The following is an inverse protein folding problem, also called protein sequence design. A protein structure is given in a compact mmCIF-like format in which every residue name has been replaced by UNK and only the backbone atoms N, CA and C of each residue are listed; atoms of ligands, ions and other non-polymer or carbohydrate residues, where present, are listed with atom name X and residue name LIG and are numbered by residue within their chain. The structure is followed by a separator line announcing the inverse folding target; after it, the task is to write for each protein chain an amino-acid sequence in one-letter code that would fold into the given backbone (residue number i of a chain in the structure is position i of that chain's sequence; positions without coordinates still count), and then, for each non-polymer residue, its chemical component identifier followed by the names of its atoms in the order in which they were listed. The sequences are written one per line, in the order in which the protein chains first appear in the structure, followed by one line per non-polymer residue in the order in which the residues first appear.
data_IF_505178284452
#
_entry.id   IF_505178284452
#
_cell.length_a   1.000
_cell.length_b   1.000
_cell.length_c   1.000
_cell.angle_alpha   90.00
_cell.angle_beta   90.00
_cell.angle_gamma   90.00
#
_symmetry.space_group_name_H-M   'P 1'
#
loop_
_entity.id
_entity.type
_entity.pdbx_description
1 polymer ?
#
# COMPACT_ATOMS: atom_id res chain seq x y z
N UNK A 1 28.15 9.76 -10.72
CA UNK A 1 28.59 8.40 -10.15
C UNK A 1 27.40 7.76 -9.94
N UNK A 2 26.57 7.17 -10.88
CA UNK A 2 26.05 5.75 -10.92
C UNK A 2 26.00 4.90 -10.05
N UNK A 3 24.87 5.04 -9.04
CA UNK A 3 24.64 3.62 -7.87
C UNK A 3 24.20 2.68 -8.74
N UNK A 4 25.22 1.93 -8.65
CA UNK A 4 25.13 0.34 -9.35
C UNK A 4 23.83 -0.52 -8.37
N UNK A 5 23.01 -0.87 -8.72
CA UNK A 5 22.29 -1.71 -7.94
C UNK A 5 22.55 -3.09 -7.31
N UNK A 6 23.50 -3.78 -7.88
CA UNK A 6 23.85 -4.71 -7.77
C UNK A 6 25.37 -4.80 -6.59
N UNK A 7 25.91 -3.55 -6.26
CA UNK A 7 26.42 -3.14 -4.93
C UNK A 7 25.74 -2.83 -3.41
N UNK A 8 24.31 -3.66 -3.40
CA UNK A 8 23.36 -3.26 -2.94
C UNK A 8 22.41 -4.66 -2.41
N UNK A 9 22.99 -5.29 -1.69
CA UNK A 9 22.28 -7.00 -1.37
C UNK A 9 20.82 -7.19 -1.70
N UNK A 10 20.16 -5.95 -1.09
CA UNK A 10 18.61 -5.90 -0.22
C UNK A 10 18.01 -5.35 -1.93
N UNK A 11 18.04 -4.33 -2.81
CA UNK A 11 18.47 -3.82 -4.34
C UNK A 11 17.88 -5.05 -5.59
N UNK A 12 19.36 -5.82 -5.44
CA UNK A 12 19.42 -6.55 -6.52
C UNK A 12 18.34 -8.19 -5.81
N UNK A 13 17.34 -8.28 -4.54
CA UNK A 13 16.48 -8.75 -4.70
C UNK A 13 15.31 -8.33 -4.83
N UNK A 14 14.83 -6.65 -5.36
CA UNK A 14 14.12 -6.71 -5.27
C UNK A 14 13.53 -6.61 -6.89
N UNK A 15 12.22 -7.68 -7.45
CA UNK A 15 12.16 -7.43 -8.86
C UNK A 15 11.84 -6.07 -9.79
N UNK A 16 11.74 -6.14 -10.37
CA UNK A 16 11.51 -4.29 -11.68
C UNK A 16 10.32 -4.16 -11.26
N UNK A 17 10.20 -3.13 -11.00
CA UNK A 17 8.50 -2.28 -11.03
C UNK A 17 7.85 -2.65 -11.92
N UNK A 18 6.36 -3.25 -12.17
CA UNK A 18 5.79 -3.46 -13.30
C UNK A 18 5.28 -2.54 -14.29
N UNK A 19 5.04 -1.33 -13.12
CA UNK A 19 4.30 0.26 -13.61
C UNK A 19 5.48 1.10 -14.74
N UNK A 20 6.53 0.97 -14.19
CA UNK A 20 7.41 1.64 -14.49
C UNK A 20 7.90 0.57 -16.31
N UNK A 21 8.00 -0.29 -16.28
CA UNK A 21 8.07 -0.85 -17.72
C UNK A 21 6.91 -0.85 -18.69
N UNK A 22 5.51 -0.92 -18.20
CA UNK A 22 4.54 -0.88 -18.63
C UNK A 22 4.20 1.04 -19.38
N UNK A 23 4.53 1.99 -18.46
CA UNK A 23 4.97 3.62 -18.74
C UNK A 23 6.01 3.52 -20.16
N UNK A 24 6.85 2.80 -20.36
CA UNK A 24 7.37 2.67 -20.86
C UNK A 24 7.29 2.42 -22.00
N UNK A 25 6.67 1.05 -22.33
CA UNK A 25 6.02 0.82 -23.69
C UNK A 25 4.85 1.62 -24.39
N UNK A 26 4.08 2.20 -23.08
CA UNK A 26 3.44 3.18 -23.81
C UNK A 26 3.50 4.75 -24.01
N UNK A 27 4.75 5.12 -23.78
CA UNK A 27 5.28 6.20 -24.00
C UNK A 27 6.18 5.76 -25.41
N UNK A 28 6.83 4.64 -25.77
CA UNK A 28 7.48 4.32 -26.90
C UNK A 28 6.39 4.42 -27.94
N UNK A 29 4.93 3.56 -27.66
CA UNK A 29 3.71 3.39 -28.67
C UNK A 29 3.07 4.80 -28.89
N UNK A 30 2.97 5.94 -28.09
CA UNK A 30 2.56 7.08 -28.28
C UNK A 30 3.66 7.97 -29.35
N UNK A 31 4.66 7.44 -29.33
CA UNK A 31 5.94 8.29 -29.88
C UNK A 31 5.78 8.03 -31.21
N UNK A 32 5.11 6.35 -31.58
CA UNK A 32 5.02 6.12 -33.03
C UNK A 32 3.69 6.84 -33.00
N UNK A 33 2.40 7.32 -32.64
CA UNK A 33 1.50 7.74 -33.39
C UNK A 33 0.22 6.96 -33.14
N UNK A 34 0.42 5.65 -32.22
CA UNK A 34 -0.51 4.41 -32.02
C UNK A 34 -1.18 5.06 -30.76
N UNK A 35 -2.56 4.91 -31.46
CA UNK A 35 -3.79 5.03 -30.51
C UNK A 35 -4.20 3.82 -29.13
N UNK A 36 -4.45 4.49 -28.08
CA UNK A 36 -3.53 3.23 -26.99
C UNK A 36 -4.83 3.73 -26.21
N UNK A 37 -5.70 2.36 -25.81
CA UNK A 37 -6.88 2.67 -24.69
C UNK A 37 -5.71 1.94 -22.98
N UNK A 38 -5.50 2.77 -22.37
CA UNK A 38 -5.14 2.69 -21.46
C UNK A 38 -5.27 2.08 -19.91
N UNK A 39 -5.17 0.73 -19.80
CA UNK A 39 -5.89 -0.01 -18.71
C UNK A 39 -4.93 -0.19 -17.09
N UNK A 40 -3.74 -0.05 -17.63
CA UNK A 40 -2.60 -0.54 -16.58
C UNK A 40 -2.63 0.29 -15.30
N UNK A 41 -3.46 1.90 -15.39
CA UNK A 41 -3.46 2.36 -13.76
C UNK A 41 -5.37 2.35 -13.40
N UNK A 42 -5.49 1.91 -12.29
CA UNK A 42 -7.39 2.15 -11.56
C UNK A 42 -6.83 3.36 -11.41
N UNK A 43 -6.71 4.60 -11.35
CA UNK A 43 -7.19 5.60 -10.55
C UNK A 43 -8.43 6.35 -10.67
N UNK A 44 -9.12 6.84 -9.47
CA UNK A 44 -10.65 7.09 -9.55
C UNK A 44 -10.27 8.35 -10.74
N UNK A 45 -11.75 8.62 -11.70
CA UNK A 45 -12.21 9.11 -12.31
C UNK A 45 -13.24 10.06 -12.13
N UNK A 46 -13.60 10.13 -10.82
CA UNK A 46 -14.16 11.09 -10.21
C UNK A 46 -13.74 12.09 -9.36
N UNK A 47 -14.27 13.85 -9.04
CA UNK A 47 -13.19 14.55 -8.56
C UNK A 47 -13.84 13.89 -6.76
N UNK A 48 -12.97 14.78 -6.09
CA UNK A 48 -13.00 14.92 -4.43
C UNK A 48 -14.55 14.97 -3.86
N UNK A 49 -15.50 14.73 -3.27
CA UNK A 49 -16.49 15.15 -2.49
C UNK A 49 -16.24 16.75 -2.10
N UNK A 50 -17.11 17.61 -2.58
CA UNK A 50 -17.11 18.77 -2.54
C UNK A 50 -17.07 19.28 -0.81
N UNK A 51 -17.96 18.95 0.11
CA UNK A 51 -17.68 18.50 1.70
C UNK A 51 -16.22 18.34 1.84
N UNK A 52 -15.64 17.64 1.32
CA UNK A 52 -14.67 16.90 1.95
C UNK A 52 -13.30 18.15 1.72
N UNK A 53 -13.40 18.68 0.33
CA UNK A 53 -12.66 19.72 -0.36
C UNK A 53 -12.62 20.83 0.84
N UNK A 54 -14.15 21.19 0.89
CA UNK A 54 -14.40 22.52 1.84
C UNK A 54 -13.66 22.38 3.23
N UNK A 55 -13.85 21.05 3.94
CA UNK A 55 -13.45 20.94 5.01
C UNK A 55 -11.37 20.96 5.24
N UNK A 56 -11.18 20.60 4.04
CA UNK A 56 -9.65 20.76 3.88
C UNK A 56 -9.58 22.23 4.22
N UNK A 57 -10.15 23.08 3.26
CA UNK A 57 -10.18 24.45 3.27
C UNK A 57 -9.96 24.95 4.50
N UNK A 58 -10.66 24.54 4.81
CA UNK A 58 -11.31 25.23 6.00
C UNK A 58 -10.26 25.36 7.32
N UNK A 59 -10.01 23.73 7.14
CA UNK A 59 -9.28 23.46 8.14
C UNK A 59 -7.75 24.16 7.79
N UNK A 60 -7.32 24.22 7.03
CA UNK A 60 -6.06 24.56 6.52
C UNK A 60 -5.73 25.87 6.43
N UNK A 61 -6.47 26.55 6.71
CA UNK A 61 -6.21 27.95 7.04
C UNK A 61 -6.02 28.00 8.48
N UNK A 62 -5.76 27.65 9.36
CA UNK A 62 -6.02 27.53 10.78
C UNK A 62 -4.47 27.03 11.29
N UNK A 63 -3.34 28.23 11.81
CA UNK A 63 -1.98 27.73 12.13
C UNK A 63 -1.92 26.71 12.91
N UNK A 64 -2.81 26.40 13.51
CA UNK A 64 -2.75 25.71 14.40
C UNK A 64 -2.41 24.14 13.98
N UNK A 65 -2.89 23.77 13.09
CA UNK A 65 -2.68 22.32 12.29
C UNK A 65 -1.61 22.72 11.29
N UNK A 66 0.00 23.45 11.74
CA UNK A 66 0.62 23.83 10.73
C UNK A 66 2.04 22.93 11.52
N UNK A 67 1.70 21.89 12.58
CA UNK A 67 2.56 22.05 13.22
C UNK A 67 2.77 20.04 13.18
N UNK A 68 3.89 19.56 13.53
CA UNK A 68 4.40 18.28 13.59
C UNK A 68 2.73 17.39 13.84
N UNK A 69 2.75 16.15 12.98
CA UNK A 69 1.55 15.36 13.33
C UNK A 69 2.16 14.34 14.54
N UNK A 70 1.16 13.89 15.54
CA UNK A 70 1.47 13.08 16.49
C UNK A 70 1.71 11.58 15.59
N UNK A 71 2.48 10.88 16.20
CA UNK A 71 2.94 9.23 15.78
C UNK A 71 1.93 8.79 15.53
N UNK A 72 1.01 8.26 16.17
CA UNK A 72 0.04 7.28 16.03
C UNK A 72 -1.28 8.32 15.38
N UNK A 73 -1.10 9.18 14.78
CA UNK A 73 -2.63 10.33 14.17
C UNK A 73 -3.10 11.02 15.24
N UNK A 74 -4.05 11.92 14.31
CA UNK A 74 -4.90 13.06 15.24
C UNK A 74 -6.13 11.80 16.10
N UNK A 75 -5.92 11.86 17.79
CA UNK A 75 -7.03 11.16 18.00
C UNK A 75 -8.75 10.83 17.96
N UNK A 76 -8.95 12.26 17.17
CA UNK A 76 -10.01 12.31 16.79
C UNK A 76 -10.20 11.61 14.92
N UNK A 77 -9.68 11.50 14.26
CA UNK A 77 -9.66 10.59 13.13
C UNK A 77 -9.24 9.35 13.50
N UNK A 78 -8.39 8.63 14.75
CA UNK A 78 -8.61 7.60 15.18
C UNK A 78 -10.11 6.81 15.84
N UNK A 79 -10.69 7.57 16.15
CA UNK A 79 -11.77 7.77 17.29
C UNK A 79 -13.06 7.34 15.58
N UNK A 80 -12.94 8.47 14.50
CA UNK A 80 -13.89 8.65 13.54
C UNK A 80 -13.93 6.78 12.32
N UNK A 81 -12.09 6.61 13.12
CA UNK A 81 -12.48 5.33 12.19
C UNK A 81 -13.11 4.00 13.26
N UNK A 82 -12.51 3.89 14.19
CA UNK A 82 -13.58 3.25 15.76
C UNK A 82 -14.68 3.01 15.19
N UNK A 83 -15.46 4.32 15.58
CA UNK A 83 -16.77 4.63 15.09
C UNK A 83 -17.27 4.14 13.38
N UNK A 84 -16.74 4.46 12.41
CA UNK A 84 -17.12 3.61 11.07
C UNK A 84 -16.53 2.20 11.23
N UNK A 85 -16.08 1.50 11.63
CA UNK A 85 -15.62 0.32 11.85
C UNK A 85 -17.11 -0.83 12.69
N UNK A 86 -17.69 0.17 13.91
CA UNK A 86 -18.71 -0.04 14.54
C UNK A 86 -20.09 0.32 13.62
N UNK A 87 -20.19 0.99 12.75
CA UNK A 87 -21.20 1.02 11.97
C UNK A 87 -21.25 0.53 10.86
N UNK A 88 -19.90 0.25 10.51
CA UNK A 88 -20.69 -0.57 9.12
C UNK A 88 -20.10 -2.17 9.19
N UNK A 89 -19.39 -2.72 10.22
CA UNK A 89 -19.04 -4.13 9.93
C UNK A 89 -19.31 -5.02 11.62
N UNK A 90 -20.10 -3.78 12.28
CA UNK A 90 -20.28 -4.28 14.10
C UNK A 90 -18.97 -4.09 14.73
N UNK A 91 -17.68 -4.08 14.70
CA UNK A 91 -16.87 -4.59 15.13
C UNK A 91 -15.93 -3.30 16.21
N UNK A 92 -15.88 -3.10 17.22
CA UNK A 92 -15.53 -2.07 18.56
C UNK A 92 -13.73 -2.23 18.09
N UNK A 93 -13.19 -1.16 18.07
CA UNK A 93 -12.17 -0.60 17.92
C UNK A 93 -11.51 0.06 18.78
N UNK A 94 -10.40 -0.22 19.92
CA UNK A 94 -10.22 0.56 20.98
C UNK A 94 -9.28 1.93 19.97
N UNK A 95 -9.96 3.19 19.77
CA UNK A 95 -9.37 4.80 18.97
C UNK A 95 -7.64 4.64 19.49
N UNK A 96 -7.65 3.95 20.80
CA UNK A 96 -5.93 4.49 21.49
C UNK A 96 -4.85 3.42 21.52
N UNK A 97 -5.41 2.28 21.22
CA UNK A 97 -4.59 0.85 21.18
C UNK A 97 -4.74 0.00 19.93
N UNK A 98 -5.76 0.06 19.41
CA UNK A 98 -6.29 -0.58 18.51
C UNK A 98 -6.03 0.03 16.93
N UNK A 99 -5.74 1.56 16.94
CA UNK A 99 -5.93 2.08 15.51
C UNK A 99 -4.41 3.25 15.66
N UNK A 100 -3.69 3.29 14.33
CA UNK A 100 -2.35 4.05 13.72
C UNK A 100 -2.94 4.75 12.74
N UNK A 101 -2.71 5.93 12.25
CA UNK A 101 -3.06 6.80 11.19
C UNK A 101 -1.33 6.52 10.09
N UNK A 102 -1.78 6.20 9.07
CA UNK A 102 -0.06 5.91 8.45
C UNK A 102 -0.72 6.85 6.62
N UNK A 103 0.44 7.27 6.22
CA UNK A 103 0.63 7.96 5.06
C UNK A 103 0.14 7.04 3.26
N UNK A 104 -0.99 6.54 3.91
CA UNK A 104 -1.52 5.20 3.16
C UNK A 104 -1.29 4.14 3.49
N UNK A 105 -1.94 2.93 2.65
CA UNK A 105 -2.16 1.85 3.08
C UNK A 105 -0.87 1.08 2.97
N UNK A 106 -0.21 1.26 1.51
CA UNK A 106 1.43 0.99 1.35
C UNK A 106 2.31 0.81 2.53
N UNK A 107 2.41 2.33 3.12
CA UNK A 107 3.68 3.05 4.32
C UNK A 107 3.04 1.94 5.20
N UNK A 108 1.88 2.34 5.95
CA UNK A 108 1.21 0.93 6.77
C UNK A 108 1.42 -0.40 6.75
N UNK A 109 1.72 -1.14 5.51
CA UNK A 109 2.28 -2.41 5.19
C UNK A 109 3.64 -2.93 5.22
N UNK A 110 4.08 -1.94 4.74
CA UNK A 110 5.29 -1.87 4.85
C UNK A 110 6.19 -1.75 6.25
N UNK A 111 5.57 -0.74 7.01
CA UNK A 111 6.14 -0.90 8.24
C UNK A 111 5.40 -1.79 9.18
N UNK A 112 4.42 -2.22 9.09
CA UNK A 112 4.15 -3.54 9.46
C UNK A 112 4.87 -4.86 9.05
N UNK A 113 5.11 -5.04 8.43
CA UNK A 113 6.30 -5.78 8.02
C UNK A 113 7.39 -5.76 8.39
N UNK A 114 7.95 -5.07 8.91
CA UNK A 114 9.15 -4.44 9.54
C UNK A 114 9.00 -4.49 10.65
N UNK A 115 8.15 -4.46 11.53
CA UNK A 115 8.03 -4.40 12.24
C UNK A 115 7.77 -6.03 13.26
N UNK A 116 7.21 -6.93 12.41
CA UNK A 116 6.46 -8.39 12.72
C UNK A 116 7.58 -9.17 12.37
N UNK A 117 8.25 -9.14 11.29
CA UNK A 117 9.10 -10.05 10.79
C UNK A 117 10.75 -10.22 11.22
N UNK A 118 11.07 -10.95 11.83
CA UNK A 118 12.45 -11.08 12.05
C UNK A 118 13.20 -11.43 10.56
N UNK A 119 14.60 -11.04 10.13
CA UNK A 119 15.27 -11.67 8.68
C UNK A 119 14.98 -13.35 8.95
N UNK A 120 14.67 -13.51 7.50
CA UNK A 120 14.71 -14.96 7.39
C UNK A 120 13.61 -15.20 7.45
N UNK A 121 12.36 -14.83 8.34
CA UNK A 121 10.83 -15.15 8.63
C UNK A 121 10.24 -15.60 7.32
N UNK A 122 9.36 -16.55 7.01
CA UNK A 122 8.63 -16.97 5.86
C UNK A 122 7.13 -15.99 5.53
N UNK A 123 6.56 -15.34 5.23
CA UNK A 123 5.77 -14.97 5.07
C UNK A 123 4.60 -15.52 3.51
N UNK A 124 3.62 -16.09 3.94
CA UNK A 124 2.76 -16.45 2.78
C UNK A 124 2.25 -15.39 1.83
N UNK A 125 2.01 -15.06 0.66
CA UNK A 125 2.17 -14.22 -0.41
C UNK A 125 1.14 -14.42 -1.14
N UNK A 126 0.22 -13.63 -1.64
CA UNK A 126 -0.73 -14.25 -2.64
C UNK A 126 0.13 -14.27 -4.08
N UNK A 127 0.20 -15.35 -4.47
CA UNK A 127 0.44 -14.93 -6.54
C UNK A 127 -0.77 -14.99 -7.41
N UNK A 128 -1.08 -13.78 -8.22
CA UNK A 128 -0.71 -12.52 -8.42
C UNK A 128 -0.96 -11.64 -7.06
N UNK A 129 -0.31 -10.69 -7.27
CA UNK A 129 -0.68 -9.64 -6.01
C UNK A 129 -0.28 -8.06 -6.37
N UNK A 130 -0.82 -7.46 -5.69
CA UNK A 130 -0.35 -5.92 -5.43
C UNK A 130 1.52 -5.85 -5.21
N UNK A 131 2.30 -5.37 -6.01
CA UNK A 131 3.73 -5.67 -5.51
C UNK A 131 4.16 -5.56 -4.28
N UNK A 132 3.39 -4.57 -3.15
CA UNK A 132 3.45 -3.96 -1.60
C UNK A 132 3.90 -5.34 -1.04
N UNK A 133 2.88 -6.43 -1.33
CA UNK A 133 2.54 -7.58 -0.42
C UNK A 133 4.10 -8.08 -0.50
N UNK A 134 4.47 -8.08 -1.86
CA UNK A 134 5.71 -9.09 -2.05
C UNK A 134 6.72 -8.25 -1.70
N UNK A 135 6.53 -6.84 -1.87
CA UNK A 135 8.04 -5.77 -2.02
C UNK A 135 8.26 -5.52 0.10
N UNK A 136 7.29 -5.76 0.22
CA UNK A 136 7.56 -4.61 2.05
C UNK A 136 7.60 -6.44 2.73
N UNK A 137 7.29 -7.36 2.03
CA UNK A 137 8.13 -8.48 2.84
C UNK A 137 10.00 -9.06 2.51
N UNK A 138 10.18 -8.38 1.48
CA UNK A 138 11.60 -8.22 0.92
C UNK A 138 12.29 -7.13 1.53
N UNK A 139 11.33 -6.43 1.77
CA UNK A 139 12.25 -4.57 2.41
C UNK A 139 12.36 -5.16 3.84
N UNK A 140 11.69 -5.98 3.83
CA UNK A 140 11.80 -6.61 5.73
C UNK A 140 12.74 -7.22 6.20
N UNK A 141 13.71 -8.33 4.82
CA UNK A 141 14.44 -9.37 4.76
C UNK A 141 13.70 -10.27 5.40
N UNK A 142 12.72 -10.60 5.22
CA UNK A 142 11.53 -11.90 5.19
C UNK A 142 11.76 -12.80 4.08
N UNK A 143 11.31 -14.14 4.08
CA UNK A 143 10.97 -14.92 2.81
C UNK A 143 9.80 -14.96 2.10
N UNK A 144 9.44 -14.93 0.67
CA UNK A 144 8.35 -15.13 0.29
C UNK A 144 8.10 -16.67 0.31
N UNK A 145 6.82 -16.98 0.25
CA UNK A 145 6.15 -18.44 -0.25
C UNK A 145 5.02 -18.16 -0.63
N UNK A 146 4.56 -18.02 -2.16
CA UNK A 146 3.67 -17.77 -2.80
C UNK A 146 2.37 -19.14 -2.80
N UNK A 147 1.07 -18.20 -2.74
CA UNK A 147 0.05 -19.28 -3.15
C UNK A 147 -0.72 -18.52 -4.54
N UNK A 148 -1.13 -19.62 -4.91
CA UNK A 148 -2.21 -19.11 -5.88
C UNK A 148 -3.65 -18.74 -5.66
N UNK A 149 -4.16 -17.13 -5.71
CA UNK A 149 -5.06 -16.28 -5.26
C UNK A 149 -6.10 -16.42 -6.54
N UNK A 150 -6.28 -16.74 -7.47
CA UNK A 150 -7.24 -17.13 -8.19
C UNK A 150 -8.04 -17.84 -8.44
N UNK A 151 -8.03 -18.86 -7.85
CA UNK A 151 -8.99 -19.97 -7.86
C UNK A 151 -9.51 -19.95 -6.19
N UNK A 152 -10.70 -18.63 -6.14
CA UNK A 152 -11.30 -18.77 -4.96
C UNK A 152 -12.29 -20.00 -4.53
N UNK A 153 -12.49 -20.87 -4.90
CA UNK A 153 -13.08 -22.42 -4.36
C UNK A 153 -11.92 -23.14 -3.82
N UNK A 154 -10.35 -23.00 -3.97
CA UNK A 154 -9.80 -23.61 -3.23
C UNK A 154 -8.36 -22.43 -2.74
N UNK A 155 -8.84 -21.27 -2.28
CA UNK A 155 -7.95 -20.13 -1.82
C UNK A 155 -7.50 -21.06 -0.19
N UNK A 156 -8.66 -21.82 0.61
CA UNK A 156 -8.01 -22.40 1.96
C UNK A 156 -6.88 -23.71 1.72
N UNK A 157 -7.40 -24.27 0.68
CA UNK A 157 -6.05 -25.54 0.08
C UNK A 157 -4.55 -24.89 -0.21
N UNK A 158 -4.85 -23.64 -1.16
CA UNK A 158 -3.91 -23.16 -1.55
C UNK A 158 -3.14 -22.45 -0.74
N UNK A 159 -3.13 -21.81 0.66
CA UNK A 159 -2.78 -21.35 1.56
C UNK A 159 -2.22 -22.70 2.11
N UNK A 160 -3.00 -24.05 2.60
CA UNK A 160 -2.10 -24.92 3.31
C UNK A 160 -1.38 -25.50 2.95
N UNK A 161 -0.85 -25.35 1.18
CA UNK A 161 -0.39 -25.91 0.34
C UNK A 161 1.46 -24.74 0.10
N UNK A 162 0.85 -23.55 0.21
CA UNK A 162 1.88 -22.84 0.37
C UNK A 162 2.91 -22.38 1.47
#
# INVERSE_FOLDING_TARGET
MSINSENFSLLSKLPQYVFSSVNELKSQARSRGEDIIDFGMGNPDQPTPRHIIEKLLESSVQGRNHRYSVSAGLPKLRLAISNWYKRNYDVDIDPETESIVTIGSKEGLSHLMISLLAPGETVLVPDPCYPIHSFSVLIARGNIKEYNSIDDLKLLENIEKG
#
